data_IF_427657688244
#
_entry.id   IF_427657688244
#
_cell.length_a   1.000
_cell.length_b   1.000
_cell.length_c   1.000
_cell.angle_alpha   90.00
_cell.angle_beta   90.00
_cell.angle_gamma   90.00
#
_symmetry.space_group_name_H-M   'P 1'
#
loop_
_entity.id
_entity.type
_entity.pdbx_description
1 polymer ?
#
# COMPACT_ATOMS: atom_id res chain seq x y z
N UNK A 1 13.91 -7.10 15.71
CA UNK A 1 13.70 -5.87 14.33
C UNK A 1 13.12 -6.61 13.77
N UNK A 2 11.23 -6.27 13.29
CA UNK A 2 10.74 -6.52 12.38
C UNK A 2 11.00 -5.80 10.81
N UNK A 3 11.81 -7.10 10.42
CA UNK A 3 12.19 -6.42 9.06
C UNK A 3 11.03 -5.87 7.66
N UNK A 4 11.17 -4.86 7.56
CA UNK A 4 10.56 -4.10 6.24
C UNK A 4 9.68 -5.12 5.44
N UNK A 5 8.56 -5.19 4.89
CA UNK A 5 8.25 -5.75 3.69
C UNK A 5 8.26 -5.03 2.30
N UNK A 6 8.99 -6.20 1.58
CA UNK A 6 9.94 -5.94 0.59
C UNK A 6 8.11 -5.58 -0.76
N UNK A 7 8.89 -5.36 -2.06
CA UNK A 7 7.94 -5.21 -3.02
C UNK A 7 7.56 -6.59 -3.50
N UNK A 8 8.68 -7.27 -3.63
CA UNK A 8 8.80 -9.08 -3.80
C UNK A 8 7.81 -9.42 -2.62
N UNK A 9 7.67 -9.37 -2.00
CA UNK A 9 7.24 -10.25 -0.94
C UNK A 9 5.91 -9.98 -1.07
N UNK A 10 5.36 -8.44 -1.32
CA UNK A 10 4.04 -7.86 -1.22
C UNK A 10 3.32 -8.72 -3.36
N UNK A 11 4.44 -8.87 -3.73
CA UNK A 11 4.07 -9.56 -5.22
C UNK A 11 3.59 -10.98 -4.77
N UNK A 12 4.40 -11.80 -3.80
CA UNK A 12 4.29 -12.88 -3.40
C UNK A 12 2.27 -12.65 -3.18
N UNK A 13 2.48 -12.08 -1.39
CA UNK A 13 1.39 -12.45 -0.77
C UNK A 13 0.17 -11.82 -1.98
N UNK A 14 0.08 -11.35 -3.08
CA UNK A 14 -1.15 -10.98 -4.12
C UNK A 14 -1.55 -12.01 -4.66
N UNK A 15 -0.40 -12.45 -5.63
CA UNK A 15 -0.48 -13.65 -6.14
C UNK A 15 -1.25 -15.05 -5.32
N UNK A 16 -0.67 -15.18 -4.45
CA UNK A 16 -1.51 -16.18 -2.89
C UNK A 16 -2.79 -15.48 -2.31
N UNK A 17 -3.21 -14.86 -2.45
CA UNK A 17 -4.17 -14.40 -1.59
C UNK A 17 -5.59 -13.99 -3.07
N UNK A 18 -5.19 -13.97 -4.15
CA UNK A 18 -6.25 -13.72 -5.14
C UNK A 18 -6.65 -15.10 -5.02
N UNK A 19 -5.88 -16.25 -5.07
CA UNK A 19 -6.03 -17.64 -5.68
C UNK A 19 -6.49 -18.38 -4.07
N UNK A 20 -6.30 -18.05 -3.14
CA UNK A 20 -6.74 -18.77 -1.79
C UNK A 20 -7.64 -18.05 -0.93
N UNK A 21 -8.62 -16.79 -1.24
CA UNK A 21 -9.71 -16.32 -1.39
C UNK A 21 -9.51 -15.65 0.45
N UNK A 22 -8.51 -15.12 0.69
CA UNK A 22 -7.88 -14.07 1.99
C UNK A 22 -7.88 -15.03 3.29
N UNK A 23 -9.28 -16.31 3.59
CA UNK A 23 -9.17 -16.81 4.84
C UNK A 23 -8.22 -17.81 5.37
N UNK A 24 -7.51 -18.61 3.92
CA UNK A 24 -6.30 -19.48 4.47
C UNK A 24 -5.16 -18.48 4.25
N UNK A 25 -5.14 -17.44 4.00
CA UNK A 25 -3.83 -16.90 4.22
C UNK A 25 -2.71 -16.73 5.67
N UNK A 26 -3.51 -17.12 6.51
CA UNK A 26 -2.90 -17.52 7.67
C UNK A 26 -2.51 -19.23 7.99
N UNK A 27 -2.13 -19.98 6.80
CA UNK A 27 -2.14 -20.96 6.63
C UNK A 27 -0.44 -20.96 5.86
N UNK A 28 -0.68 -19.29 4.80
CA UNK A 28 0.69 -19.13 4.29
C UNK A 28 2.32 -18.51 5.03
N UNK A 29 3.05 -19.52 4.41
CA UNK A 29 4.57 -18.86 5.10
C UNK A 29 5.22 -18.51 4.01
N UNK A 30 5.86 -17.41 4.47
CA UNK A 30 6.88 -16.90 3.23
C UNK A 30 8.58 -17.09 4.01
N UNK A 31 9.13 -18.33 3.89
CA UNK A 31 10.09 -18.43 4.29
C UNK A 31 11.04 -17.54 5.78
N UNK A 32 11.07 -16.56 5.99
CA UNK A 32 11.52 -15.85 6.80
C UNK A 32 9.94 -14.98 7.44
N UNK A 33 8.68 -15.04 7.22
CA UNK A 33 7.48 -14.50 7.16
C UNK A 33 6.75 -15.88 7.87
N UNK A 34 6.46 -15.73 9.00
CA UNK A 34 5.06 -16.36 10.42
C UNK A 34 3.81 -16.41 9.39
N UNK A 35 2.67 -17.26 8.67
CA UNK A 35 1.79 -16.97 8.95
C UNK A 35 1.32 -15.81 9.15
N UNK A 36 0.64 -15.30 10.41
CA UNK A 36 0.33 -14.18 11.25
C UNK A 36 0.28 -12.94 10.13
N UNK A 37 2.35 -12.49 10.23
CA UNK A 37 2.72 -11.63 9.32
C UNK A 37 2.18 -11.87 8.07
N UNK A 38 2.25 -12.75 7.29
CA UNK A 38 1.78 -12.69 6.22
C UNK A 38 0.24 -12.31 5.87
N UNK A 39 -0.84 -12.60 6.76
CA UNK A 39 -2.25 -12.13 6.68
C UNK A 39 -2.57 -11.01 7.25
N UNK A 40 -1.86 -10.56 8.20
CA UNK A 40 -1.57 -9.01 8.42
C UNK A 40 -1.22 -7.93 7.29
N UNK A 41 -0.18 -8.39 6.45
CA UNK A 41 0.38 -7.53 5.61
C UNK A 41 -0.71 -7.81 4.11
N UNK A 42 -1.38 -8.93 4.24
CA UNK A 42 -2.31 -8.91 2.96
C UNK A 42 -3.59 -8.21 3.26
N UNK A 43 -4.28 -8.12 4.05
CA UNK A 43 -5.03 -6.92 5.09
C UNK A 43 -4.83 -5.64 4.49
N UNK A 44 -3.60 -5.41 4.79
CA UNK A 44 -3.23 -4.02 4.43
C UNK A 44 -2.94 -3.94 2.99
N UNK A 45 -2.48 -5.03 2.41
CA UNK A 45 -2.12 -4.92 0.63
C UNK A 45 -3.83 -4.87 0.22
N UNK A 46 -4.62 -5.32 0.34
CA UNK A 46 -6.12 -5.60 -0.16
C UNK A 46 -6.90 -4.64 0.30
N UNK A 47 -6.31 -3.57 1.02
CA UNK A 47 -7.20 -2.57 1.90
C UNK A 47 -6.63 -1.27 0.49
N UNK A 48 -5.66 -1.48 0.32
CA UNK A 48 -5.20 -0.13 -0.83
C UNK A 48 -5.56 -0.59 -2.37
N UNK A 49 -5.52 0.39 -2.74
CA UNK A 49 -5.96 0.05 -4.91
C UNK A 49 -5.17 0.41 -5.05
N UNK A 50 -4.50 -0.78 -5.98
CA UNK A 50 -3.50 -1.24 -7.18
C UNK A 50 -3.59 -0.47 -8.27
N UNK A 51 -3.90 0.78 -8.92
CA UNK A 51 -4.33 1.16 -9.94
C UNK A 51 -3.43 2.64 -10.04
N UNK A 52 -3.46 3.44 -10.90
CA UNK A 52 -2.95 4.40 -11.44
C UNK A 52 -3.74 5.65 -10.83
N UNK A 53 -2.59 6.21 -10.37
CA UNK A 53 -3.56 7.62 -9.70
C UNK A 53 -4.58 8.23 -10.72
N UNK A 54 -6.01 8.71 -9.96
CA UNK A 54 -6.61 9.64 -11.23
C UNK A 54 -6.16 10.63 -10.99
N UNK A 55 -6.79 11.56 -12.02
CA UNK A 55 -6.33 13.36 -11.82
C UNK A 55 -7.15 14.09 -10.21
N UNK A 56 -8.28 13.36 -9.95
CA UNK A 56 -8.88 13.43 -9.12
C UNK A 56 -8.20 13.29 -7.61
N UNK A 57 -7.50 12.14 -7.68
CA UNK A 57 -6.71 11.64 -6.46
C UNK A 57 -5.81 12.69 -6.27
N UNK A 58 -4.94 12.73 -7.43
CA UNK A 58 -3.89 13.74 -7.49
C UNK A 58 -4.33 15.12 -7.44
N UNK A 59 -5.44 15.80 -7.25
CA UNK A 59 -6.03 16.90 -6.91
C UNK A 59 -6.11 16.73 -5.44
N UNK A 60 -6.64 15.88 -4.87
CA UNK A 60 -6.88 15.13 -3.67
C UNK A 60 -5.96 15.50 -2.59
N UNK A 61 -4.55 14.44 -3.56
CA UNK A 61 -3.11 14.29 -2.43
C UNK A 61 -2.88 16.43 -2.26
N UNK A 62 -2.75 16.95 -3.44
CA UNK A 62 -2.32 18.55 -3.41
C UNK A 62 -3.09 18.86 -2.53
N UNK A 63 -4.14 19.13 -2.16
CA UNK A 63 -5.19 19.94 -1.04
C UNK A 63 -4.99 19.10 0.57
N UNK A 64 -4.66 17.36 0.58
CA UNK A 64 -4.22 17.52 1.82
C UNK A 64 -2.89 17.89 2.14
N UNK A 65 -1.91 17.69 1.10
CA UNK A 65 -0.92 18.66 1.42
C UNK A 65 -0.41 19.58 1.85
N UNK A 66 -1.31 20.51 0.83
CA UNK A 66 -1.43 21.81 1.29
C UNK A 66 -2.01 22.57 3.17
N UNK A 67 -2.86 21.28 3.47
CA UNK A 67 -3.39 21.05 4.84
C UNK A 67 -2.18 20.80 5.79
N UNK A 68 -1.86 19.56 5.96
CA UNK A 68 -1.42 18.73 6.42
C UNK A 68 0.56 18.38 6.45
N UNK A 69 1.03 19.14 4.78
CA UNK A 69 2.34 19.01 4.67
C UNK A 69 2.48 17.26 4.36
N UNK A 70 3.31 16.69 4.36
CA UNK A 70 4.18 15.37 3.83
C UNK A 70 3.75 14.48 4.94
N UNK A 71 2.16 14.12 5.49
CA UNK A 71 1.85 13.47 6.61
C UNK A 71 1.28 12.09 5.16
N UNK A 72 1.46 11.70 4.70
CA UNK A 72 1.44 10.32 3.96
C UNK A 72 0.23 9.81 4.54
N UNK A 73 0.98 8.67 5.66
CA UNK A 73 -0.12 8.16 6.77
C UNK A 73 -1.37 8.53 6.80
N UNK A 74 -1.47 9.90 7.12
CA UNK A 74 -2.57 10.24 7.20
C UNK A 74 -3.89 10.91 5.96
N UNK A 75 -2.83 10.84 5.02
CA UNK A 75 -3.67 10.55 3.55
C UNK A 75 -3.91 9.16 3.09
N UNK A 76 -3.33 8.51 3.76
CA UNK A 76 -3.79 6.76 3.28
C UNK A 76 -5.14 6.40 3.89
N UNK A 77 -5.56 7.14 5.00
CA UNK A 77 -6.80 6.59 5.18
C UNK A 77 -8.13 7.26 4.30
N UNK A 78 -7.57 8.79 4.02
CA UNK A 78 -9.07 9.01 2.76
C UNK A 78 -8.81 8.68 1.39
N UNK A 79 -7.57 8.50 0.89
CA UNK A 79 -7.22 8.12 -0.14
C UNK A 79 -7.69 6.24 -0.79
N UNK A 80 -7.53 5.60 0.73
CA UNK A 80 -7.07 3.97 0.55
C UNK A 80 -5.90 4.03 -0.34
N UNK A 81 -4.80 4.65 -0.49
CA UNK A 81 -3.71 4.20 -0.89
C UNK A 81 -2.49 4.37 -0.01
N UNK A 82 -1.82 3.18 -0.56
CA UNK A 82 -0.56 3.42 0.61
C UNK A 82 0.25 4.41 0.59
N UNK A 83 0.67 4.87 1.82
CA UNK A 83 1.23 5.88 2.25
C UNK A 83 2.80 6.12 1.38
N UNK A 84 3.34 5.08 0.77
CA UNK A 84 3.94 5.19 -0.14
C UNK A 84 3.79 5.51 -1.85
N UNK A 85 3.03 4.70 -2.08
CA UNK A 85 2.27 5.50 -3.51
C UNK A 85 1.91 6.71 -3.48
N UNK A 86 1.20 7.55 -2.10
CA UNK A 86 0.94 8.66 -2.19
C UNK A 86 2.14 9.51 -2.30
N UNK A 87 3.13 9.04 -1.80
CA UNK A 87 4.42 9.69 -1.56
C UNK A 87 5.13 9.64 -2.71
N UNK A 88 5.22 8.68 -3.97
CA UNK A 88 5.53 8.19 -5.31
C UNK A 88 4.98 9.46 -6.23
N UNK A 89 3.43 9.18 -6.07
CA UNK A 89 2.97 10.16 -7.02
C UNK A 89 3.00 11.41 -6.31
N UNK A 90 2.76 11.93 -5.62
CA UNK A 90 3.35 13.58 -5.39
C UNK A 90 4.99 13.74 -5.87
N UNK A 91 6.25 13.17 -6.07
CA UNK A 91 7.31 13.16 -6.30
C UNK A 91 6.82 13.29 -7.75
N UNK A 92 6.30 12.49 -8.80
CA UNK A 92 5.72 12.58 -9.52
C UNK A 92 5.47 13.40 -10.41
N UNK A 93 4.43 14.44 -9.39
CA UNK A 93 3.56 15.27 -10.41
C UNK A 93 4.78 16.74 -9.84
N UNK A 94 6.07 16.74 -8.90
CA UNK A 94 6.27 17.86 -8.62
C UNK A 94 7.70 17.51 -9.90
N UNK A 95 7.99 16.54 -10.30
CA UNK A 95 8.96 16.66 -11.37
C UNK A 95 8.82 16.92 -12.83
N UNK A 96 7.74 16.84 -13.29
CA UNK A 96 6.48 18.04 -14.36
C UNK A 96 6.48 19.01 -14.29
N UNK A 97 6.50 19.95 -12.96
CA UNK A 97 6.31 21.52 -12.90
C UNK A 97 7.41 22.26 -13.10
#
# INVERSE_FOLDING_TARGET
MDKAWSPKEDEILVSLGNREYGKRMRAIYLGHRTAKQCADRWKAIRGYIDRPFTPFECNRIRHLHQMYGPRWRRMSDDLRRSPKMIKECWLAMEEIA
#
